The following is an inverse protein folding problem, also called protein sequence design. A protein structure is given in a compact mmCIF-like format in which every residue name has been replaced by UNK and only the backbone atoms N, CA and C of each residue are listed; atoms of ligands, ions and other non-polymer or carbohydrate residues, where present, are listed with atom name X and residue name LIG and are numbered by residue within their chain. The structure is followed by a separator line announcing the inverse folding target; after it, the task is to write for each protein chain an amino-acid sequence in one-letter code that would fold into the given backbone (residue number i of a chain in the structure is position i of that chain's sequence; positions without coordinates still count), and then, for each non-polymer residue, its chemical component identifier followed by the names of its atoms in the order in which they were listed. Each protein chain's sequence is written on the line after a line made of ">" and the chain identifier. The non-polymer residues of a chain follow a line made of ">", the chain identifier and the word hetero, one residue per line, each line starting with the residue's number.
data_IF_070406199501
#
_entry.id   IF_070406199501
#
_cell.length_a   1.000
_cell.length_b   1.000
_cell.length_c   1.000
_cell.angle_alpha   90.00
_cell.angle_beta   90.00
_cell.angle_gamma   90.00
#
_symmetry.space_group_name_H-M   'P 1'
#
loop_
_entity.id
_entity.type
_entity.pdbx_description
1 polymer ?
#
# COMPACT_ATOMS: atom_id res chain seq x y z
N UNK A 1 -10.98 -19.57 6.07
CA UNK A 1 -9.62 -19.13 5.37
C UNK A 1 -10.17 -18.75 3.46
N UNK A 2 -9.22 -17.59 3.68
CA UNK A 2 -9.56 -16.98 2.37
C UNK A 2 -8.04 -16.95 1.30
N UNK A 3 -8.13 -17.36 0.15
CA UNK A 3 -7.04 -17.29 -0.93
C UNK A 3 -7.41 -16.12 -1.63
N UNK A 4 -6.55 -15.78 -2.41
CA UNK A 4 -6.14 -14.35 -3.55
C UNK A 4 -5.18 -14.63 -4.14
N UNK A 5 -5.27 -14.55 -5.45
CA UNK A 5 -3.79 -14.63 -6.28
C UNK A 5 -3.67 -12.77 -6.08
N UNK A 6 -1.70 -13.16 -6.84
CA UNK A 6 -1.18 -12.04 -7.13
C UNK A 6 0.05 -12.30 -8.09
N UNK A 7 0.58 -10.98 -8.60
CA UNK A 7 1.23 -10.74 -9.44
C UNK A 7 2.34 -10.73 -8.94
N UNK A 8 3.42 -11.02 -9.74
CA UNK A 8 4.60 -10.74 -9.80
C UNK A 8 5.22 -9.21 -10.34
N UNK A 9 5.93 -8.27 -10.15
CA UNK A 9 6.45 -7.11 -10.89
C UNK A 9 7.38 -7.32 -12.00
N UNK A 10 6.83 -6.99 -13.48
CA UNK A 10 7.87 -7.03 -14.12
C UNK A 10 9.19 -7.44 -14.35
N UNK A 11 10.28 -7.36 -13.21
CA UNK A 11 11.54 -7.96 -12.84
C UNK A 11 11.04 -9.37 -12.27
N UNK A 12 9.88 -9.55 -11.86
CA UNK A 12 9.56 -10.91 -11.28
C UNK A 12 10.38 -10.30 -9.50
N UNK A 13 10.39 -9.65 -9.11
CA UNK A 13 11.24 -9.10 -8.04
C UNK A 13 10.34 -9.05 -6.27
N UNK A 14 9.00 -8.35 -6.78
CA UNK A 14 7.81 -8.05 -5.83
C UNK A 14 6.66 -8.51 -6.12
N UNK A 15 6.09 -8.81 -4.85
CA UNK A 15 5.01 -8.90 -5.14
C UNK A 15 3.78 -8.14 -5.08
N UNK A 16 2.87 -8.08 -6.50
CA UNK A 16 1.75 -7.18 -6.40
C UNK A 16 -0.11 -7.40 -6.25
N UNK A 17 -0.35 -6.72 -5.45
CA UNK A 17 -1.53 -7.49 -4.98
C UNK A 17 -2.62 -6.11 -5.09
N UNK A 18 -3.56 -6.36 -5.44
CA UNK A 18 -4.70 -5.63 -5.90
C UNK A 18 -5.16 -4.91 -4.63
N UNK A 19 -5.55 -3.80 -4.58
CA UNK A 19 -6.09 -3.21 -3.65
C UNK A 19 -7.46 -2.02 -4.16
N UNK A 20 -8.62 -1.53 -3.30
CA UNK A 20 -9.37 -0.95 -3.86
C UNK A 20 -9.51 0.89 -2.55
N UNK A 21 -10.09 1.49 -3.18
CA UNK A 21 -10.54 2.78 -1.97
C UNK A 21 -11.48 2.74 -2.38
N UNK A 22 -12.51 2.78 -1.17
CA UNK A 22 -13.80 3.36 -0.97
C UNK A 22 -14.60 2.34 -2.25
N UNK A 23 -14.27 1.14 -2.49
CA UNK A 23 -15.05 0.24 -3.28
C UNK A 23 -14.49 0.53 -4.69
N UNK A 24 -14.14 1.65 -5.08
CA UNK A 24 -13.75 2.24 -6.68
C UNK A 24 -13.00 2.35 -7.11
N UNK A 25 -12.09 2.80 -6.87
CA UNK A 25 -10.69 2.99 -7.48
C UNK A 25 -10.21 1.86 -6.76
N UNK A 26 -9.35 1.39 -7.90
CA UNK A 26 -8.35 0.24 -8.34
C UNK A 26 -7.15 0.56 -8.20
N UNK A 27 -6.33 -0.03 -7.55
CA UNK A 27 -4.77 0.24 -7.77
C UNK A 27 -3.76 -0.81 -6.84
N UNK A 28 -2.85 -0.82 -7.25
CA UNK A 28 -1.83 -1.57 -6.66
C UNK A 28 -0.93 -1.60 -6.13
N UNK A 29 -0.53 -2.50 -4.68
CA UNK A 29 0.14 -2.52 -4.08
C UNK A 29 1.40 -3.29 -3.73
N UNK A 30 2.79 -3.04 -3.67
CA UNK A 30 3.58 -3.72 -3.26
C UNK A 30 3.80 -4.18 -1.99
N UNK A 31 3.59 -5.99 -1.35
CA UNK A 31 3.68 -6.24 -0.09
C UNK A 31 5.07 -6.17 0.18
N UNK A 32 5.08 -5.84 1.68
CA UNK A 32 6.78 -5.52 2.02
C UNK A 32 5.92 -5.69 3.50
N UNK A 33 7.15 -6.84 4.21
CA UNK A 33 6.83 -6.77 5.16
C UNK A 33 7.90 -6.31 6.26
N UNK A 34 9.04 -5.78 5.64
CA UNK A 34 9.58 -4.89 6.48
C UNK A 34 9.53 -4.07 6.57
N UNK A 35 8.07 -3.30 5.96
CA UNK A 35 7.95 -1.70 6.11
C UNK A 35 6.62 -2.01 7.48
N UNK A 36 7.18 -0.78 8.38
CA UNK A 36 6.06 -0.77 9.33
C UNK A 36 5.00 -0.11 8.82
N UNK A 37 4.71 0.77 8.07
CA UNK A 37 3.14 1.75 7.96
C UNK A 37 2.95 1.02 6.10
N UNK A 38 1.67 1.86 5.80
CA UNK A 38 1.73 1.19 4.30
C UNK A 38 1.71 2.90 4.05
N UNK A 39 1.75 2.85 2.90
CA UNK A 39 2.51 3.99 1.87
C UNK A 39 1.59 4.29 0.12
N UNK A 40 1.19 5.07 0.48
CA UNK A 40 0.54 5.51 -1.01
C UNK A 40 0.92 7.01 -1.66
N UNK A 41 1.14 6.56 -2.90
CA UNK A 41 1.42 7.36 -4.21
C UNK A 41 0.24 8.55 -4.02
N UNK A 42 0.64 9.80 -3.62
CA UNK A 42 0.28 11.02 -3.15
C UNK A 42 -1.44 11.42 -4.87
N UNK A 43 -0.20 10.77 -5.69
CA UNK A 43 -0.77 11.11 -6.70
C UNK A 43 -2.52 9.99 -7.21
N UNK A 44 -2.22 9.04 -6.80
CA UNK A 44 -2.90 7.82 -6.68
C UNK A 44 -4.52 8.35 -5.88
N UNK A 45 -3.78 9.13 -4.70
CA UNK A 45 -4.98 9.80 -3.71
C UNK A 45 -5.57 10.85 -4.60
N UNK A 46 -4.89 11.49 -5.12
CA UNK A 46 -5.29 12.71 -5.72
C UNK A 46 -6.55 12.18 -6.88
N UNK A 47 -6.01 11.50 -7.69
CA UNK A 47 -7.04 10.68 -8.88
C UNK A 47 -8.57 9.98 -8.14
N UNK A 48 -8.09 9.55 -6.33
CA UNK A 48 -9.23 9.40 -6.34
C UNK A 48 -10.47 9.85 -5.15
N UNK A 49 -10.07 10.94 -5.43
CA UNK A 49 -10.90 12.35 -5.35
C UNK A 49 -10.45 12.64 -3.51
N UNK A 50 -9.45 12.31 -2.91
CA UNK A 50 -9.11 12.73 -1.70
C UNK A 50 -8.16 14.15 -2.28
N UNK A 51 -9.07 15.08 -0.70
CA UNK A 51 -8.06 16.37 -0.95
C UNK A 51 -6.82 16.37 0.31
N UNK A 52 -5.89 16.59 -0.44
CA UNK A 52 -4.45 16.18 0.90
C UNK A 52 -3.76 17.30 1.07
N UNK A 53 -5.09 18.32 1.20
CA UNK A 53 -4.53 19.72 2.16
C UNK A 53 -4.68 19.27 3.85
N UNK A 54 -5.20 18.54 4.12
CA UNK A 54 -6.16 17.96 5.39
C UNK A 54 -5.49 17.02 6.28
N UNK A 55 -3.91 16.82 5.36
CA UNK A 55 -2.29 15.77 6.38
C UNK A 55 -2.24 15.88 7.48
N UNK A 56 -1.74 15.14 8.16
CA UNK A 56 -1.89 15.08 9.74
C UNK A 56 -0.47 15.82 9.83
N UNK A 57 0.37 16.08 8.93
CA UNK A 57 1.82 16.72 8.98
C UNK A 57 2.75 16.07 8.49
N UNK A 58 4.07 16.38 7.83
CA UNK A 58 4.72 16.03 7.89
C UNK A 58 6.00 14.80 9.20
N UNK A 59 6.24 13.74 8.32
CA UNK A 59 7.10 12.60 9.25
C UNK A 59 8.08 12.21 8.70
N UNK A 60 9.44 11.97 9.18
CA UNK A 60 10.59 11.68 8.43
C UNK A 60 10.51 10.19 8.85
N UNK A 61 11.16 9.64 7.91
CA UNK A 61 10.92 8.09 7.68
C UNK A 61 12.30 7.84 7.33
N UNK A 62 13.22 6.51 7.86
CA UNK A 62 14.05 6.09 7.85
C UNK A 62 14.19 4.86 6.86
N UNK A 63 14.54 5.25 5.50
CA UNK A 63 14.87 4.23 4.44
C UNK A 63 16.15 3.40 4.47
N UNK A 64 16.40 2.44 3.16
CA UNK A 64 17.69 1.69 3.20
C UNK A 64 18.64 3.20 2.59
N UNK A 65 17.90 3.97 1.27
CA UNK A 65 18.44 4.91 1.23
C UNK A 65 18.60 6.38 1.36
N UNK A 66 18.52 6.59 2.85
CA UNK A 66 18.54 7.19 3.68
C UNK A 66 17.14 7.92 4.35
N UNK A 67 16.89 9.28 4.60
CA UNK A 67 15.65 9.62 5.42
C UNK A 67 14.71 10.30 4.42
N UNK A 68 13.63 10.19 4.29
CA UNK A 68 12.42 10.51 3.31
C UNK A 68 12.06 11.41 4.17
N UNK A 69 10.82 12.36 4.02
CA UNK A 69 9.76 13.16 4.77
C UNK A 69 8.44 12.94 3.88
N UNK A 70 7.56 12.23 4.43
CA UNK A 70 6.03 11.66 4.32
C UNK A 70 5.03 12.34 4.68
N UNK A 71 3.70 12.86 4.34
CA UNK A 71 2.88 13.45 5.06
C UNK A 71 2.33 11.89 5.70
N UNK A 72 0.95 11.92 6.40
CA UNK A 72 -0.11 11.06 6.84
C UNK A 72 -1.38 11.60 6.82
N UNK A 73 -1.70 10.48 6.46
CA UNK A 73 -3.74 10.99 5.98
C UNK A 73 -3.94 9.45 6.25
N UNK A 74 -5.84 10.08 6.72
CA UNK A 74 -6.32 8.97 6.91
C UNK A 74 -7.42 8.65 5.95
N UNK A 75 -7.14 7.64 4.99
CA UNK A 75 -8.21 7.03 4.24
C UNK A 75 -9.28 6.83 4.74
N UNK A 76 -10.63 7.30 3.94
CA UNK A 76 -11.87 6.57 4.62
C UNK A 76 -12.17 5.15 4.36
N UNK A 77 -11.91 4.80 3.23
CA UNK A 77 -12.25 3.36 2.56
C UNK A 77 -10.98 2.09 2.35
N UNK A 78 -10.00 1.40 2.52
CA UNK A 78 -9.00 0.83 1.84
C UNK A 78 -9.54 -0.66 1.90
N UNK A 79 -9.67 -1.53 0.89
CA UNK A 79 -10.10 -3.05 0.81
C UNK A 79 -8.42 -4.00 -0.10
N UNK A 80 -7.76 -4.73 0.53
CA UNK A 80 -7.36 -5.59 0.20
C UNK A 80 -7.06 -7.15 0.51
N UNK A 81 -6.72 -7.63 -0.51
CA UNK A 81 -6.70 -9.62 0.43
C UNK A 81 -8.19 -9.90 1.15
N UNK A 82 -9.35 -9.42 0.43
CA UNK A 82 -10.37 -9.23 1.50
C UNK A 82 -10.80 -8.71 3.23
N UNK A 83 -9.43 -8.07 3.30
CA UNK A 83 -9.61 -6.81 4.41
C UNK A 83 -9.84 -5.91 3.94
N UNK A 84 -10.43 -5.38 4.99
CA UNK A 84 -11.45 -3.94 4.86
C UNK A 84 -11.14 -3.26 6.19
N UNK A 85 -10.61 -1.98 5.90
CA UNK A 85 -9.92 -1.26 6.98
C UNK A 85 -11.15 0.42 6.96
N UNK A 86 -11.10 0.82 7.60
CA UNK A 86 -12.34 2.29 7.66
C UNK A 86 -11.21 3.11 8.56
N UNK A 87 -10.72 4.39 8.09
CA UNK A 87 -10.23 5.36 8.39
C UNK A 87 -8.74 5.12 8.68
N UNK A 88 -8.45 4.41 7.78
CA UNK A 88 -7.13 3.60 7.95
C UNK A 88 -5.95 4.47 7.68
N UNK A 89 -5.06 4.85 8.68
CA UNK A 89 -3.65 6.21 8.20
C UNK A 89 -2.63 5.62 7.38
N UNK A 90 -2.33 5.97 6.10
CA UNK A 90 -1.67 5.45 5.21
C UNK A 90 -0.24 6.63 5.06
N UNK A 91 0.60 6.30 4.96
CA UNK A 91 2.08 7.11 4.73
C UNK A 91 1.53 7.71 3.65
N UNK A 92 1.92 8.81 2.78
CA UNK A 92 1.62 9.65 1.40
C UNK A 92 3.04 10.66 0.81
N UNK A 93 3.51 9.70 -0.39
CA UNK A 93 4.81 10.56 -0.88
C UNK A 93 4.22 10.80 -2.19
N UNK A 94 5.03 11.70 -2.72
CA UNK A 94 4.86 11.57 -4.17
C UNK A 94 6.01 11.12 -5.11
N UNK A 95 5.32 10.01 -5.50
CA UNK A 95 6.40 8.97 -6.16
C UNK A 95 6.72 9.71 -7.66
N UNK A 96 6.52 10.70 -7.96
CA UNK A 96 6.17 11.59 -9.55
C UNK A 96 7.42 12.36 -9.41
N UNK A 97 7.57 12.74 -8.41
CA UNK A 97 8.15 14.13 -8.06
C UNK A 97 9.14 13.83 -7.33
N UNK A 98 9.41 12.64 -7.16
CA UNK A 98 10.84 11.89 -6.87
C UNK A 98 11.49 10.68 -7.65
N UNK A 99 10.75 10.84 -8.92
CA UNK A 99 11.22 9.86 -9.93
C UNK A 99 11.45 8.15 -10.22
N UNK A 100 9.98 8.12 -8.73
CA UNK A 100 10.00 6.88 -9.16
C UNK A 100 8.75 6.04 -9.96
N UNK A 101 9.34 5.42 -10.77
CA UNK A 101 8.22 4.39 -11.85
C UNK A 101 8.67 2.79 -11.78
N UNK A 102 7.62 2.96 -11.10
CA UNK A 102 7.75 1.48 -10.61
C UNK A 102 5.69 0.98 -11.25
N UNK A 103 5.51 -0.62 -11.13
CA UNK A 103 4.84 -1.19 -11.12
C UNK A 103 3.56 -1.02 -10.07
N UNK A 104 3.58 -0.83 -9.55
CA UNK A 104 2.68 -0.24 -8.14
C UNK A 104 2.40 1.45 -7.54
N UNK A 105 1.37 0.94 -7.12
CA UNK A 105 1.14 2.35 -6.40
C UNK A 105 1.31 2.78 -4.98
N UNK A 106 1.96 1.88 -4.47
CA UNK A 106 2.22 1.86 -3.04
C UNK A 106 2.91 0.99 -2.69
N UNK A 107 2.79 1.00 -1.03
CA UNK A 107 3.42 -0.35 -0.26
C UNK A 107 2.72 -0.68 0.95
N UNK A 108 2.17 -1.94 0.76
CA UNK A 108 1.29 -2.40 2.10
C UNK A 108 2.34 -2.86 2.75
N UNK A 109 2.29 -2.58 4.36
CA UNK A 109 2.86 -3.14 5.17
C UNK A 109 2.65 -3.54 6.24
N UNK A 110 3.47 -3.73 7.63
CA UNK A 110 2.52 -4.56 8.68
C UNK A 110 1.19 -4.31 9.23
N UNK A 111 0.76 -2.43 9.50
CA UNK A 111 0.15 -2.26 10.10
C UNK A 111 -0.93 -2.30 9.23
N UNK A 112 -1.32 -3.09 8.12
CA UNK A 112 -2.48 -3.26 7.77
C UNK A 112 -2.93 -5.18 8.32
N UNK A 113 -2.21 -5.75 8.38
CA UNK A 113 -2.46 -6.80 8.91
C UNK A 113 -1.83 -7.10 10.18
N UNK A 114 -2.11 -5.78 11.24
CA UNK A 114 -1.84 -6.33 12.27
C UNK A 114 -2.84 -7.19 13.60
N UNK A 115 -3.93 -7.70 12.69
CA UNK A 115 -5.08 -8.18 13.45
C UNK A 115 -5.47 -9.63 12.76
N UNK A 116 -4.51 -10.43 11.37
CA UNK A 116 -4.25 -11.06 10.47
C UNK A 116 -3.60 -11.71 10.60
N UNK A 117 -3.69 -13.26 10.10
CA UNK A 117 -2.82 -14.25 10.07
C UNK A 117 -2.52 -14.50 8.35
N UNK A 118 -1.31 -14.25 7.39
CA UNK A 118 -1.45 -14.14 6.35
C UNK A 118 0.10 -15.55 5.43
N UNK A 119 -0.21 -16.47 4.56
CA UNK A 119 0.68 -17.23 4.47
C UNK A 119 0.61 -16.74 2.47
N UNK A 120 2.38 -16.91 2.37
CA UNK A 120 2.26 -16.22 0.95
C UNK A 120 2.77 -18.27 0.03
N UNK A 121 2.55 -18.47 -0.46
CA UNK A 121 2.54 -19.36 -1.65
C UNK A 121 3.29 -19.28 -2.59
N UNK A 122 5.00 -18.68 -3.07
CA UNK A 122 5.47 -18.28 -4.04
C UNK A 122 5.01 -18.98 -5.37
N UNK A 123 5.24 -20.17 -5.16
CA UNK A 123 4.81 -21.36 -6.05
C UNK A 123 3.55 -21.15 -6.68
N UNK A 124 2.82 -21.52 -6.07
CA UNK A 124 1.30 -21.25 -6.78
C UNK A 124 0.63 -19.84 -6.78
N UNK A 125 1.21 -18.76 -6.45
CA UNK A 125 1.50 -17.03 -6.29
C UNK A 125 -0.15 -16.83 -5.99
N UNK A 126 -0.21 -17.39 -4.64
CA UNK A 126 -1.38 -16.93 -3.81
C UNK A 126 -1.07 -16.44 -2.99
N UNK A 127 -2.12 -15.79 -1.73
CA UNK A 127 -2.16 -15.80 -0.75
C UNK A 127 -2.90 -15.81 0.03
N UNK A 128 -2.67 -16.83 1.13
CA UNK A 128 -4.35 -17.32 2.23
C UNK A 128 -4.14 -16.64 3.18
N UNK A 129 -5.73 -15.56 3.97
CA UNK A 129 -5.23 -14.77 4.90
C UNK A 129 -6.65 -15.37 6.01
N UNK A 130 -5.95 -15.52 7.20
CA UNK A 130 -7.07 -15.76 7.74
C UNK A 130 -7.74 -14.65 9.06
#
# INVERSE_FOLDING_TARGET
>A
MNTFPFELATNEDVIIINATLENKFKFRLALDTAATHSTIDSNVLYFSGYELKNTKGEFEVETANGIIIVERYDVVMIECLGIKKLNFEVQVYDFLAHGITSDYDGVIGLDFFSENKFCVDIKKKEITVE
#
